data_IF_797174974513
#
_entry.id   IF_797174974513
#
_cell.length_a   1.000
_cell.length_b   1.000
_cell.length_c   1.000
_cell.angle_alpha   90.00
_cell.angle_beta   90.00
_cell.angle_gamma   90.00
#
_symmetry.space_group_name_H-M   'P 1'
#
loop_
_entity.id
_entity.type
_entity.pdbx_description
1 polymer ?
#
# COMPACT_ATOMS: atom_id res chain seq x y z
N UNK A 1 29.71 -7.19 28.53
CA UNK A 1 29.17 -7.10 26.96
C UNK A 1 27.76 -6.56 26.86
N UNK A 2 27.36 -5.55 26.42
CA UNK A 2 25.91 -5.53 26.00
C UNK A 2 25.20 -6.59 25.25
N UNK A 3 23.75 -6.88 25.49
CA UNK A 3 22.93 -8.00 25.38
C UNK A 3 23.04 -8.18 23.35
N UNK A 4 22.60 -7.20 22.76
CA UNK A 4 23.36 -6.76 21.56
C UNK A 4 24.24 -7.81 20.84
N UNK A 5 25.55 -7.32 21.16
CA UNK A 5 26.82 -7.96 21.18
C UNK A 5 27.06 -9.34 22.01
N UNK A 6 26.51 -9.94 22.85
CA UNK A 6 26.42 -11.34 22.61
C UNK A 6 25.67 -12.08 21.88
N UNK A 7 24.56 -11.38 21.49
CA UNK A 7 23.88 -12.82 20.20
C UNK A 7 24.76 -12.53 18.91
N UNK A 8 25.67 -11.31 18.68
CA UNK A 8 26.41 -11.57 17.51
C UNK A 8 27.67 -12.59 17.53
N UNK A 9 27.66 -12.53 18.73
CA UNK A 9 29.13 -13.66 18.75
C UNK A 9 28.04 -15.12 18.50
N UNK A 10 27.15 -15.42 19.82
CA UNK A 10 26.41 -16.56 19.35
C UNK A 10 25.91 -16.63 18.11
N UNK A 11 25.08 -15.93 17.03
CA UNK A 11 25.53 -16.35 15.73
C UNK A 11 26.36 -16.31 14.92
N UNK A 12 27.33 -15.73 15.54
CA UNK A 12 28.66 -16.48 14.59
C UNK A 12 28.78 -17.41 14.68
N UNK A 13 29.24 -17.84 16.19
CA UNK A 13 29.36 -19.16 16.40
C UNK A 13 28.70 -20.24 16.03
N UNK A 14 27.13 -20.05 15.43
CA UNK A 14 26.46 -21.00 15.08
C UNK A 14 26.19 -20.57 13.28
N UNK A 15 27.10 -19.69 12.92
CA UNK A 15 27.57 -19.73 11.48
C UNK A 15 26.22 -19.16 10.62
N UNK A 16 25.60 -18.07 11.84
CA UNK A 16 24.49 -17.69 11.01
C UNK A 16 24.82 -16.01 10.98
N UNK A 17 25.58 -15.98 9.83
CA UNK A 17 26.31 -15.07 9.41
C UNK A 17 25.36 -13.70 8.56
N UNK A 18 23.97 -14.41 7.83
CA UNK A 18 23.51 -13.35 7.36
C UNK A 18 22.53 -12.73 8.33
N UNK A 19 21.95 -13.80 9.61
CA UNK A 19 21.46 -12.46 10.43
C UNK A 19 21.95 -11.60 11.46
N UNK A 20 23.50 -12.45 11.87
CA UNK A 20 23.94 -11.43 12.35
C UNK A 20 24.27 -10.14 11.35
N UNK A 21 24.57 -10.06 10.55
CA UNK A 21 25.09 -8.93 9.33
C UNK A 21 23.70 -8.10 9.46
N UNK A 22 22.27 -8.50 9.03
CA UNK A 22 20.77 -7.97 9.36
C UNK A 22 20.96 -7.47 10.31
N UNK A 23 20.82 -8.15 11.84
CA UNK A 23 20.73 -7.26 12.58
C UNK A 23 21.37 -5.68 13.25
N UNK A 24 22.70 -6.22 12.78
CA UNK A 24 23.47 -5.29 12.68
C UNK A 24 23.57 -3.88 11.75
N UNK A 25 22.73 -4.23 10.46
CA UNK A 25 22.56 -3.27 9.89
C UNK A 25 21.23 -2.37 10.83
N UNK A 26 20.28 -3.22 10.75
CA UNK A 26 18.91 -3.09 11.57
C UNK A 26 19.48 -2.25 12.79
N UNK A 27 20.28 -2.40 13.76
CA UNK A 27 20.37 -1.81 15.21
C UNK A 27 21.35 0.02 14.56
N UNK A 28 22.40 -0.71 13.91
CA UNK A 28 22.75 0.72 12.87
C UNK A 28 22.31 1.67 12.29
N UNK A 29 21.36 1.16 11.75
CA UNK A 29 20.36 2.56 10.93
C UNK A 29 19.33 2.55 11.78
N UNK A 30 18.94 2.08 12.78
CA UNK A 30 17.69 2.94 14.39
C UNK A 30 18.73 3.63 14.86
N UNK A 31 19.93 3.43 15.23
CA UNK A 31 20.94 4.49 15.94
C UNK A 31 21.54 6.07 15.12
N UNK A 32 21.54 5.34 13.90
CA UNK A 32 22.29 6.79 12.72
C UNK A 32 20.91 7.66 12.32
N UNK A 33 19.37 6.81 12.48
CA UNK A 33 18.27 7.80 11.89
C UNK A 33 18.35 8.49 12.95
N UNK A 34 18.43 8.35 14.06
CA UNK A 34 17.85 9.02 15.36
C UNK A 34 18.76 10.02 15.44
N UNK A 35 20.65 9.93 15.32
CA UNK A 35 21.27 10.94 15.47
C UNK A 35 20.86 11.87 14.22
N UNK A 36 20.08 11.86 13.14
CA UNK A 36 19.91 12.48 11.98
C UNK A 36 19.20 13.84 11.86
N UNK A 37 18.21 13.08 12.77
CA UNK A 37 16.66 14.15 12.65
C UNK A 37 15.67 13.67 14.10
N UNK A 38 15.83 15.07 14.86
CA UNK A 38 14.64 15.44 15.85
C UNK A 38 13.16 15.18 15.94
N UNK A 39 12.59 14.44 14.69
CA UNK A 39 11.68 14.56 14.52
C UNK A 39 10.38 13.27 14.89
N UNK A 40 10.32 13.54 16.11
CA UNK A 40 9.00 13.10 16.51
C UNK A 40 8.31 12.15 16.51
N UNK A 41 8.46 10.85 15.58
CA UNK A 41 7.77 9.46 15.56
C UNK A 41 9.00 7.87 15.95
N UNK A 42 10.20 8.38 15.81
CA UNK A 42 11.35 7.36 16.14
C UNK A 42 11.85 7.49 17.51
N UNK A 43 12.18 9.06 17.92
CA UNK A 43 12.11 8.83 19.19
C UNK A 43 11.68 7.67 20.53
N UNK A 44 10.33 8.35 20.37
CA UNK A 44 9.10 7.58 21.45
C UNK A 44 9.04 5.98 20.95
N UNK A 45 10.01 5.84 20.05
CA UNK A 45 9.69 4.24 19.82
C UNK A 45 10.61 3.35 20.71
N UNK A 46 10.65 1.98 20.94
CA UNK A 46 11.70 1.18 21.30
C UNK A 46 12.61 0.78 20.82
N UNK A 47 14.09 1.11 21.68
CA UNK A 47 15.25 1.00 20.99
C UNK A 47 15.70 -0.78 21.12
N UNK A 48 15.87 -1.41 19.56
CA UNK A 48 16.00 -2.60 19.38
C UNK A 48 17.17 -2.90 20.40
N UNK A 49 18.05 -2.30 20.79
CA UNK A 49 19.71 -2.52 21.57
C UNK A 49 18.98 -2.79 23.53
N UNK A 50 18.14 -2.20 23.62
CA UNK A 50 17.58 -2.02 24.63
C UNK A 50 16.40 -3.04 25.26
N UNK A 51 15.85 -3.68 24.17
CA UNK A 51 14.68 -4.91 24.14
C UNK A 51 15.06 -6.16 24.05
N UNK A 52 15.49 -7.00 25.31
CA UNK A 52 15.88 -8.23 25.33
C UNK A 52 14.66 -8.99 24.61
N UNK A 53 14.03 -8.55 24.66
CA UNK A 53 13.10 -9.66 24.12
C UNK A 53 12.26 -9.83 22.97
N UNK A 54 12.32 -8.44 21.93
CA UNK A 54 12.33 -8.28 20.95
C UNK A 54 13.27 -8.50 20.20
N UNK A 55 15.16 -8.47 20.91
CA UNK A 55 15.84 -9.14 20.29
C UNK A 55 15.99 -10.47 20.15
N UNK A 56 15.16 -11.37 20.98
CA UNK A 56 15.46 -12.54 20.91
C UNK A 56 14.47 -13.24 19.91
N UNK A 57 13.02 -12.58 19.66
CA UNK A 57 12.17 -12.90 18.58
C UNK A 57 12.56 -12.86 17.83
N UNK A 58 13.58 -11.32 17.32
CA UNK A 58 14.08 -11.48 15.80
C UNK A 58 14.94 -12.15 15.43
N UNK A 59 16.07 -12.45 16.85
CA UNK A 59 16.76 -13.24 16.58
C UNK A 59 16.58 -14.94 16.01
N UNK A 60 15.25 -15.16 16.81
CA UNK A 60 15.26 -16.77 16.82
C UNK A 60 14.22 -16.86 15.02
N UNK A 61 13.77 -15.82 15.25
CA UNK A 61 12.84 -15.96 13.47
C UNK A 61 13.59 -15.35 12.10
N UNK A 62 14.65 -15.17 12.40
CA UNK A 62 15.89 -14.89 11.54
C UNK A 62 16.99 -15.69 11.59
N UNK A 63 17.12 -16.28 12.41
CA UNK A 63 18.28 -17.51 12.68
C UNK A 63 17.23 -19.02 11.67
N UNK A 64 15.74 -18.90 12.18
CA UNK A 64 14.92 -20.00 11.58
C UNK A 64 14.73 -19.57 10.19
N UNK A 65 14.54 -18.44 9.51
CA UNK A 65 14.67 -18.10 8.11
C UNK A 65 15.79 -18.65 7.47
N UNK A 66 16.73 -18.25 7.79
CA UNK A 66 18.30 -18.33 7.41
C UNK A 66 18.73 -20.10 7.06
N UNK A 67 18.34 -20.50 8.31
CA UNK A 67 18.53 -22.40 8.36
C UNK A 67 17.20 -23.01 7.45
N UNK A 68 16.57 -22.47 7.22
CA UNK A 68 15.32 -23.29 6.55
C UNK A 68 15.46 -22.43 4.46
N UNK A 69 16.69 -21.83 4.66
CA UNK A 69 16.99 -20.84 3.22
C UNK A 69 15.36 -20.25 2.40
N UNK A 70 14.61 -19.98 3.63
CA UNK A 70 13.15 -19.19 3.52
C UNK A 70 13.10 -17.64 3.61
N UNK A 71 11.88 -16.90 2.98
CA UNK A 71 11.48 -15.81 3.21
C UNK A 71 11.45 -15.42 4.90
N UNK A 72 12.40 -14.37 5.22
CA UNK A 72 11.82 -14.44 6.77
C UNK A 72 10.50 -13.67 6.95
N UNK A 73 9.67 -13.76 6.02
CA UNK A 73 8.02 -12.97 6.57
C UNK A 73 7.46 -13.41 7.44
N UNK A 74 7.34 -15.38 7.26
CA UNK A 74 6.70 -15.79 7.89
C UNK A 74 6.75 -16.34 10.07
N UNK A 75 8.22 -15.72 9.74
CA UNK A 75 8.87 -16.08 10.83
C UNK A 75 8.84 -15.16 11.93
N UNK A 76 9.13 -13.49 11.63
CA UNK A 76 9.14 -12.44 12.42
C UNK A 76 8.23 -11.45 12.44
N UNK A 77 6.63 -11.48 12.04
CA UNK A 77 5.93 -10.44 11.56
C UNK A 77 4.38 -11.01 12.36
N UNK A 78 3.65 -11.71 12.90
CA UNK A 78 2.82 -12.33 12.98
C UNK A 78 2.28 -11.66 14.44
N UNK A 79 2.93 -11.04 15.51
CA UNK A 79 2.37 -10.43 16.32
C UNK A 79 2.23 -8.55 15.59
N UNK A 80 1.16 -8.55 16.31
CA UNK A 80 0.14 -7.26 16.71
C UNK A 80 1.40 -6.00 17.71
N UNK A 81 2.21 -6.44 18.37
CA UNK A 81 3.27 -5.72 19.03
C UNK A 81 3.96 -5.25 18.51
N UNK A 82 4.20 -5.70 16.98
CA UNK A 82 5.40 -5.83 16.58
C UNK A 82 5.42 -4.58 14.76
N UNK A 83 4.23 -4.10 14.61
CA UNK A 83 4.14 -3.19 13.44
C UNK A 83 5.06 -2.13 13.70
N UNK A 84 5.70 -1.78 14.46
CA UNK A 84 6.85 -0.35 14.45
C UNK A 84 8.39 -1.34 13.81
N UNK A 85 8.37 -2.58 14.24
CA UNK A 85 9.29 -3.02 13.64
C UNK A 85 8.98 -3.13 12.15
N UNK A 86 8.29 -3.89 11.35
CA UNK A 86 7.73 -4.03 10.12
C UNK A 86 7.70 -2.80 9.63
N UNK A 87 7.76 -1.60 10.03
CA UNK A 87 7.68 0.25 9.94
C UNK A 87 9.09 0.37 9.39
N UNK A 88 10.44 0.20 10.85
CA UNK A 88 11.55 -0.24 10.33
C UNK A 88 11.65 -0.71 9.43
N UNK A 89 11.55 -1.98 9.12
CA UNK A 89 12.29 -2.42 8.19
C UNK A 89 11.74 -2.23 6.68
N UNK A 90 10.59 -1.77 6.88
CA UNK A 90 10.04 -1.18 5.64
C UNK A 90 10.63 0.38 4.77
N UNK A 91 10.92 0.95 5.86
CA UNK A 91 11.71 2.53 5.89
C UNK A 91 12.74 2.05 5.33
N UNK A 92 13.79 1.06 6.43
CA UNK A 92 14.98 0.85 5.50
C UNK A 92 15.25 0.03 4.17
N UNK A 93 14.05 -1.17 3.64
CA UNK A 93 14.07 -1.18 2.26
C UNK A 93 13.80 -0.14 1.62
N UNK A 94 12.93 0.89 1.81
CA UNK A 94 12.48 2.12 0.75
C UNK A 94 14.33 2.78 0.91
N UNK A 95 14.63 3.06 2.49
CA UNK A 95 16.02 3.86 2.07
C UNK A 95 17.01 3.04 1.30
N UNK A 96 17.30 1.53 1.08
CA UNK A 96 18.13 1.65 0.50
C UNK A 96 17.64 1.06 -0.75
N UNK A 97 16.25 0.97 -1.06
CA UNK A 97 16.19 0.80 -2.84
C UNK A 97 15.89 1.93 -3.20
N UNK A 98 16.03 3.89 -2.99
CA UNK A 98 15.97 5.00 -3.33
C UNK A 98 17.35 4.67 -4.17
N UNK A 99 18.70 4.20 -3.95
CA UNK A 99 19.37 4.04 -4.69
C UNK A 99 19.94 3.48 -5.89
N UNK A 100 18.57 2.53 -6.23
CA UNK A 100 18.54 1.54 -7.24
C UNK A 100 17.98 2.22 -8.44
N UNK A 101 18.94 1.60 -9.63
CA UNK A 101 18.73 2.25 -11.31
C UNK A 101 18.73 1.58 -12.05
N UNK A 102 18.25 1.98 -12.94
CA UNK A 102 18.32 0.93 -14.21
C UNK A 102 17.61 -0.51 -13.99
N UNK A 103 18.03 -1.87 -14.00
CA UNK A 103 17.23 -3.00 -13.77
C UNK A 103 16.38 -3.36 -12.54
N UNK A 104 17.17 -2.93 -11.59
CA UNK A 104 16.92 -2.72 -10.30
C UNK A 104 15.49 -1.64 -9.91
N UNK A 105 15.15 -0.95 -10.73
CA UNK A 105 13.78 -0.30 -9.98
C UNK A 105 12.28 -0.74 -9.74
N UNK A 106 12.18 -1.91 -10.43
CA UNK A 106 11.16 -2.79 -9.72
C UNK A 106 11.51 -3.14 -8.44
N UNK A 107 12.50 -3.12 -7.61
CA UNK A 107 12.87 -3.15 -5.78
C UNK A 107 12.56 -2.09 -5.17
N UNK A 108 12.66 -0.97 -5.79
CA UNK A 108 12.47 0.53 -5.87
C UNK A 108 10.82 0.60 -5.33
N UNK A 109 10.36 0.11 -6.63
CA UNK A 109 8.67 0.39 -6.95
C UNK A 109 8.08 -0.28 -5.86
N UNK A 110 8.66 -1.74 -5.60
CA UNK A 110 7.73 -3.12 -4.50
C UNK A 110 8.06 -2.21 -2.86
N UNK A 111 9.03 -1.66 -2.88
CA UNK A 111 9.32 -0.98 -1.58
C UNK A 111 8.65 0.04 -1.20
N UNK A 112 8.51 1.11 -2.31
CA UNK A 112 7.31 1.91 -2.38
C UNK A 112 5.88 1.73 -2.08
N UNK A 113 5.63 0.60 -2.84
CA UNK A 113 3.97 0.13 -3.03
C UNK A 113 4.09 -0.82 -1.29
N UNK A 114 4.91 -1.52 -0.54
CA UNK A 114 4.97 -1.95 0.74
C UNK A 114 4.91 -0.87 1.79
N UNK A 115 5.38 0.52 1.59
CA UNK A 115 5.53 1.57 2.41
C UNK A 115 4.28 2.11 2.56
N UNK A 116 3.60 2.19 1.03
CA UNK A 116 2.44 3.13 0.74
C UNK A 116 1.20 1.95 1.87
N UNK A 117 1.14 1.15 1.56
CA UNK A 117 0.18 -0.29 2.19
C UNK A 117 0.61 0.12 3.86
N UNK A 118 1.85 0.06 3.68
CA UNK A 118 1.80 -0.08 5.76
C UNK A 118 1.31 1.27 6.20
N UNK A 119 1.96 2.55 5.53
CA UNK A 119 1.08 3.79 6.17
C UNK A 119 -0.15 3.70 6.31
N UNK A 120 -0.73 3.03 4.75
CA UNK A 120 -2.72 3.15 5.21
C UNK A 120 -3.27 2.34 6.44
N UNK A 121 -2.32 1.43 6.40
CA UNK A 121 -2.89 -0.17 7.22
C UNK A 121 -2.46 0.35 9.12
N UNK A 122 -1.72 0.70 9.04
CA UNK A 122 -0.63 1.16 10.52
C UNK A 122 -1.35 2.94 11.26
N UNK A 123 -1.03 3.52 10.54
CA UNK A 123 -1.10 4.87 10.48
C UNK A 123 -2.36 5.73 9.89
N UNK A 124 -2.28 6.92 10.88
CA UNK A 124 -3.59 7.54 10.47
C UNK A 124 -3.22 8.65 9.31
N UNK A 125 -1.96 8.83 8.57
CA UNK A 125 -1.85 9.54 8.06
C UNK A 125 -2.32 9.19 5.89
N UNK A 126 -2.82 8.35 6.21
CA UNK A 126 -3.41 8.38 4.84
C UNK A 126 -3.04 8.78 3.42
N UNK A 127 -3.07 10.21 3.78
CA UNK A 127 -2.42 10.85 2.57
C UNK A 127 -0.72 10.56 2.18
N UNK A 128 -0.03 10.43 3.17
CA UNK A 128 1.50 10.08 3.01
C UNK A 128 1.22 8.44 2.32
N UNK A 129 0.65 7.94 2.46
CA UNK A 129 0.87 6.11 2.05
C UNK A 129 0.13 6.65 0.44
N UNK A 130 -0.69 7.13 0.48
CA UNK A 130 -1.21 7.96 -1.04
C UNK A 130 -0.03 8.24 -1.93
N UNK A 131 0.49 9.17 -1.38
CA UNK A 131 2.24 9.87 -1.98
C UNK A 131 3.09 8.44 -2.29
N UNK A 132 3.11 7.33 -1.84
CA UNK A 132 3.89 6.45 -1.54
C UNK A 132 3.28 5.40 -2.75
N UNK A 133 2.26 5.27 -3.13
CA UNK A 133 1.26 4.52 -4.16
C UNK A 133 1.77 4.84 -5.37
N UNK A 134 1.30 6.08 -5.55
CA UNK A 134 1.60 7.20 -6.62
C UNK A 134 2.87 7.29 -7.05
N UNK A 135 3.93 7.48 -6.51
CA UNK A 135 5.54 7.20 -6.74
C UNK A 135 5.79 5.53 -7.34
N UNK A 136 5.19 4.68 -6.87
CA UNK A 136 5.10 3.22 -7.19
C UNK A 136 4.07 3.05 -8.29
N UNK A 137 2.77 3.46 -8.44
CA UNK A 137 2.29 3.47 -9.91
C UNK A 137 3.05 4.17 -10.88
N UNK A 138 3.86 5.68 -11.21
CA UNK A 138 4.52 6.30 -12.11
C UNK A 138 5.54 5.43 -12.43
N UNK A 139 6.43 4.55 -11.24
CA UNK A 139 7.87 3.96 -11.79
C UNK A 139 7.56 2.73 -12.42
N UNK A 140 6.31 2.07 -12.17
CA UNK A 140 5.94 0.42 -12.61
C UNK A 140 5.01 0.93 -13.68
N UNK A 141 4.45 1.71 -14.27
CA UNK A 141 3.33 2.27 -15.50
C UNK A 141 4.44 1.67 -16.65
N UNK A 142 3.48 0.65 -17.45
CA UNK A 142 3.99 0.04 -18.78
C UNK A 142 5.13 -0.82 -18.43
N UNK A 143 5.83 -1.57 -17.05
CA UNK A 143 6.30 -2.38 -16.93
C UNK A 143 5.92 -3.36 -16.67
N UNK A 144 6.45 -4.77 -17.01
CA UNK A 144 5.20 -6.20 -17.05
C UNK A 144 5.73 -6.54 -15.88
N UNK A 145 6.50 -5.99 -14.62
CA UNK A 145 6.20 -6.30 -13.07
C UNK A 145 5.63 -7.09 -12.84
N UNK A 146 5.62 -8.69 -11.89
CA UNK A 146 4.53 -9.25 -10.96
C UNK A 146 5.17 -9.05 -9.77
N UNK A 147 3.56 -8.27 -9.33
CA UNK A 147 3.41 -8.28 -7.65
C UNK A 147 3.49 -9.83 -6.55
N UNK A 148 3.54 -10.59 -7.52
CA UNK A 148 2.87 -12.03 -7.04
C UNK A 148 4.50 -12.80 -6.35
N UNK A 149 5.69 -12.10 -7.00
CA UNK A 149 6.76 -12.75 -6.18
C UNK A 149 6.96 -11.81 -4.68
N UNK A 150 6.39 -10.91 -4.35
CA UNK A 150 6.51 -10.49 -3.19
C UNK A 150 5.38 -10.76 -2.01
N UNK A 151 4.18 -11.22 -3.01
CA UNK A 151 2.89 -10.50 -3.02
C UNK A 151 2.21 -11.88 -3.12
N UNK A 152 2.12 -13.13 -2.66
CA UNK A 152 1.35 -14.50 -3.29
C UNK A 152 0.14 -14.05 -3.50
N UNK A 153 -0.52 -13.17 -2.98
CA UNK A 153 -2.25 -13.05 -3.01
C UNK A 153 -2.64 -12.22 -4.23
N UNK A 154 -1.67 -11.52 -4.86
CA UNK A 154 -1.75 -10.97 -6.19
C UNK A 154 -1.60 -11.23 -6.78
N UNK A 155 -2.99 -11.44 -7.87
CA UNK A 155 -2.88 -12.01 -9.45
C UNK A 155 -2.34 -10.94 -10.32
N UNK A 156 -2.12 -9.85 -10.18
CA UNK A 156 -2.01 -8.84 -11.55
C UNK A 156 -1.00 -8.24 -11.40
N UNK A 157 -0.61 -7.61 -12.13
CA UNK A 157 0.97 -6.59 -12.70
C UNK A 157 1.09 -5.40 -11.28
N UNK A 158 2.09 -5.63 -11.10
CA UNK A 158 1.86 -4.03 -9.95
C UNK A 158 1.53 -2.87 -9.88
N UNK A 159 1.86 -2.66 -11.31
CA UNK A 159 0.91 -1.54 -11.80
C UNK A 159 -0.66 -1.68 -11.54
N UNK A 160 -1.12 -2.64 -12.06
CA UNK A 160 -2.68 -2.45 -11.78
C UNK A 160 -3.13 -2.99 -10.28
N UNK A 161 -2.26 -3.56 -9.53
CA UNK A 161 -2.52 -4.07 -7.85
C UNK A 161 -2.49 -2.72 -7.10
N UNK A 162 -1.68 -1.73 -7.47
CA UNK A 162 -1.39 -0.58 -7.40
C UNK A 162 -2.07 0.47 -7.27
N UNK A 163 -2.59 0.89 -8.90
CA UNK A 163 -3.85 1.33 -9.21
C UNK A 163 -5.29 0.79 -8.21
N UNK A 164 -5.45 -0.75 -8.79
CA UNK A 164 -6.61 -1.26 -6.86
C UNK A 164 -6.47 -0.82 -5.91
N UNK A 165 -5.15 -0.38 -5.34
CA UNK A 165 -5.43 -0.07 -3.92
C UNK A 165 -5.73 1.47 -3.89
N UNK A 166 -5.24 2.08 -5.11
CA UNK A 166 -5.02 3.90 -4.92
C UNK A 166 -7.06 4.14 -5.23
N UNK A 167 -7.50 2.99 -6.09
CA UNK A 167 -8.75 3.08 -6.07
C UNK A 167 -9.94 2.66 -5.31
N UNK A 168 -9.44 2.34 -4.17
CA UNK A 168 -10.22 1.99 -2.98
C UNK A 168 -9.74 3.19 -2.44
N UNK A 169 -8.75 3.49 -1.92
CA UNK A 169 -8.15 4.78 -1.51
C UNK A 169 -9.23 6.10 -1.75
N UNK A 170 -9.23 6.75 -2.74
CA UNK A 170 -9.54 7.42 -3.71
C UNK A 170 -11.30 7.30 -3.37
N UNK A 171 -12.00 5.73 -2.90
CA UNK A 171 -13.48 5.83 -3.53
C UNK A 171 -14.02 5.91 -1.92
N UNK A 172 -13.24 5.58 -0.91
CA UNK A 172 -13.23 5.54 0.13
C UNK A 172 -13.37 7.05 0.99
N UNK A 173 -12.30 7.80 0.47
CA UNK A 173 -12.49 8.90 0.73
C UNK A 173 -13.25 9.94 -0.13
N UNK A 174 -13.71 9.83 -1.33
CA UNK A 174 -15.40 10.03 -1.49
C UNK A 174 -16.65 10.16 -1.16
N UNK A 175 -16.65 8.83 -0.44
CA UNK A 175 -18.08 8.39 0.52
C UNK A 175 -17.97 9.25 1.59
N UNK A 176 -16.47 9.51 2.13
CA UNK A 176 -16.19 10.18 3.77
C UNK A 176 -16.97 12.03 3.42
N UNK A 177 -16.15 12.30 2.39
CA UNK A 177 -16.41 13.82 1.64
C UNK A 177 -18.01 14.01 1.54
N UNK A 178 -18.42 12.94 0.99
CA UNK A 178 -19.71 13.07 0.58
C UNK A 178 -20.65 13.61 1.32
N UNK A 179 -20.74 13.64 2.83
CA UNK A 179 -21.56 13.50 3.85
C UNK A 179 -21.33 15.51 4.01
N UNK A 180 -20.24 15.85 4.25
CA UNK A 180 -19.32 17.21 4.74
C UNK A 180 -19.25 18.32 3.67
N UNK A 181 -18.46 17.76 2.11
CA UNK A 181 -18.20 18.69 1.47
C UNK A 181 -18.33 17.56 -0.01
N UNK A 182 -19.33 17.83 -0.40
CA UNK A 182 -19.65 17.02 -2.12
C UNK A 182 -19.13 17.90 -3.32
N UNK A 183 -18.86 18.71 -3.25
CA UNK A 183 -17.88 19.11 -4.48
C UNK A 183 -16.57 18.65 -4.42
N UNK A 184 -15.91 18.41 -3.44
CA UNK A 184 -14.62 17.95 -3.49
C UNK A 184 -14.95 16.36 -3.01
N UNK A 185 -15.35 15.51 -2.60
CA UNK A 185 -16.30 13.74 -3.35
C UNK A 185 -16.46 13.86 -4.59
N UNK A 186 -16.73 14.81 -5.42
CA UNK A 186 -16.83 14.46 -6.96
C UNK A 186 -15.25 14.35 -7.37
N UNK A 187 -14.47 15.42 -6.92
CA UNK A 187 -13.07 15.12 -7.65
C UNK A 187 -12.08 14.11 -7.14
N UNK A 188 -12.78 13.05 -6.18
CA UNK A 188 -12.05 11.96 -5.52
C UNK A 188 -12.92 10.88 -5.89
N UNK A 189 -14.27 10.82 -6.36
CA UNK A 189 -14.83 9.63 -7.44
C UNK A 189 -13.99 9.57 -8.96
N UNK A 190 -13.82 10.69 -9.69
CA UNK A 190 -13.32 10.64 -10.68
C UNK A 190 -11.90 10.55 -10.54
N UNK A 191 -10.61 10.49 -9.43
CA UNK A 191 -10.12 9.92 -9.51
C UNK A 191 -10.01 8.19 -9.31
N UNK A 192 -10.95 8.03 -8.43
CA UNK A 192 -11.29 6.53 -7.92
C UNK A 192 -11.53 6.06 -9.09
N UNK A 193 -12.40 6.77 -10.30
CA UNK A 193 -12.93 5.74 -11.48
C UNK A 193 -11.30 5.69 -12.52
N UNK A 194 -10.53 6.83 -12.68
CA UNK A 194 -9.49 7.07 -13.66
C UNK A 194 -8.33 5.49 -13.21
N UNK A 195 -8.39 5.38 -11.81
CA UNK A 195 -7.60 4.51 -11.30
C UNK A 195 -8.31 3.01 -11.40
N UNK A 196 -9.51 3.02 -10.98
CA UNK A 196 -10.10 1.38 -11.12
C UNK A 196 -9.96 1.09 -12.93
N UNK A 197 -10.06 1.97 -14.00
CA UNK A 197 -9.59 1.91 -15.22
C UNK A 197 -8.31 1.20 -15.43
N UNK A 198 -7.42 1.81 -14.90
CA UNK A 198 -5.87 1.26 -15.13
C UNK A 198 -5.98 0.30 -14.26
N UNK A 199 -6.52 -0.26 -13.69
CA UNK A 199 -6.60 -1.74 -12.72
C UNK A 199 -7.32 -2.94 -13.79
N UNK A 200 -8.04 -2.02 -14.92
CA UNK A 200 -8.59 -3.06 -15.63
C UNK A 200 -10.55 -3.51 -14.66
N UNK A 201 -10.44 -2.89 -13.32
CA UNK A 201 -11.51 -3.09 -12.80
C UNK A 201 -12.91 -2.71 -12.73
N UNK A 202 -13.87 -3.14 -13.37
CA UNK A 202 -14.72 -2.74 -14.07
C UNK A 202 -15.87 -2.28 -13.08
N UNK A 203 -15.85 -3.33 -11.79
CA UNK A 203 -17.15 -2.95 -10.96
C UNK A 203 -16.41 -1.70 -10.29
N UNK A 204 -15.38 -1.38 -9.81
CA UNK A 204 -15.28 -0.15 -9.48
C UNK A 204 -15.24 1.17 -10.60
N UNK A 205 -14.95 0.72 -12.03
CA UNK A 205 -15.51 2.35 -12.79
C UNK A 205 -17.04 2.24 -12.41
N UNK A 206 -17.98 1.42 -12.36
CA UNK A 206 -19.61 2.01 -12.41
C UNK A 206 -19.38 2.23 -11.46
N UNK A 207 -18.79 1.73 -9.62
CA UNK A 207 -19.16 2.47 -8.54
C UNK A 207 -18.24 3.69 -8.31
N UNK A 208 -17.51 4.02 -8.61
CA UNK A 208 -16.83 5.92 -9.29
C UNK A 208 -18.26 6.52 -9.72
N UNK A 209 -18.50 6.04 -11.25
CA UNK A 209 -19.29 6.66 -11.58
C UNK A 209 -20.66 7.20 -10.85
N UNK A 210 -20.74 5.92 -10.41
CA UNK A 210 -22.53 6.06 -9.72
C UNK A 210 -22.20 7.25 -8.49
N UNK A 211 -21.03 6.49 -7.84
CA UNK A 211 -20.70 8.10 -6.79
C UNK A 211 -20.50 9.61 -7.43
N UNK A 212 -20.16 9.51 -8.56
CA UNK A 212 -19.71 10.74 -9.00
C UNK A 212 -21.19 11.59 -9.47
N UNK A 213 -21.91 10.77 -10.20
CA UNK A 213 -23.58 11.33 -10.38
C UNK A 213 -24.41 11.03 -9.02
N UNK A 214 -23.86 10.59 -7.55
CA UNK A 214 -24.61 11.23 -6.36
C UNK A 214 -24.09 12.71 -6.19
N UNK A 215 -22.60 12.74 -6.10
CA UNK A 215 -22.17 14.14 -5.71
C UNK A 215 -22.54 15.00 -6.72
N UNK A 216 -22.69 15.12 -7.80
CA UNK A 216 -23.34 15.91 -8.91
C UNK A 216 -25.04 16.64 -8.17
N UNK A 217 -25.73 14.95 -8.06
CA UNK A 217 -27.18 15.46 -7.94
C UNK A 217 -27.36 16.15 -6.11
N UNK A 218 -26.50 16.05 -5.12
CA UNK A 218 -26.32 16.77 -3.76
C UNK A 218 -25.57 18.52 -4.21
N UNK A 219 -24.93 19.05 -4.93
CA UNK A 219 -24.26 20.13 -6.08
C UNK A 219 -25.75 20.65 -6.66
N UNK A 220 -26.74 19.96 -7.19
CA UNK A 220 -27.30 20.16 -7.78
C UNK A 220 -27.34 20.29 -9.76
N UNK A 221 -26.47 19.92 -9.78
CA UNK A 221 -25.73 19.67 -11.33
C UNK A 221 -26.83 17.88 -12.21
N UNK A 222 -27.69 18.53 -12.04
CA UNK A 222 -28.84 17.25 -12.82
C UNK A 222 -28.53 16.98 -13.80
N UNK A 223 -27.57 18.09 -14.80
CA UNK A 223 -27.14 17.24 -16.36
C UNK A 223 -25.80 16.54 -16.10
N UNK A 224 -25.20 16.88 -14.80
CA UNK A 224 -24.07 16.05 -14.99
C UNK A 224 -24.12 14.62 -14.06
N UNK A 225 -25.30 14.87 -12.82
CA UNK A 225 -25.73 13.29 -12.52
C UNK A 225 -26.29 12.73 -13.64
N UNK A 226 -27.13 13.14 -14.58
CA UNK A 226 -27.60 12.30 -15.25
C UNK A 226 -26.35 11.40 -16.33
N UNK A 227 -25.67 12.18 -17.29
CA UNK A 227 -24.38 11.86 -17.46
C UNK A 227 -23.74 10.64 -17.08
N UNK A 228 -23.12 10.75 -15.98
CA UNK A 228 -22.55 10.45 -15.02
C UNK A 228 -23.24 8.93 -14.72
N UNK A 229 -24.22 8.89 -14.45
CA UNK A 229 -24.74 7.72 -14.32
C UNK A 229 -25.72 6.41 -15.45
N UNK A 230 -25.63 7.56 -16.53
CA UNK A 230 -25.49 6.92 -17.90
C UNK A 230 -24.81 6.16 -18.54
N UNK A 231 -23.36 7.13 -18.09
CA UNK A 231 -21.97 6.22 -18.38
C UNK A 231 -21.57 5.19 -17.32
N UNK A 232 -22.27 5.04 -16.03
CA UNK A 232 -22.23 3.89 -15.40
C UNK A 232 -23.02 3.03 -15.76
N UNK A 233 -24.36 2.97 -16.25
CA UNK A 233 -24.95 1.55 -16.77
C UNK A 233 -24.65 1.45 -18.13
N UNK A 234 -23.98 2.57 -19.20
CA UNK A 234 -23.00 1.67 -20.20
C UNK A 234 -21.94 0.85 -19.91
N UNK A 235 -21.01 1.23 -18.84
CA UNK A 235 -20.18 0.18 -18.36
C UNK A 235 -20.77 -1.18 -18.01
N UNK A 236 -22.12 -1.32 -17.36
CA UNK A 236 -22.39 -2.50 -16.61
C UNK A 236 -23.05 -3.34 -18.01
N UNK A 237 -23.91 -2.73 -19.00
CA UNK A 237 -24.20 -3.16 -20.16
C UNK A 237 -23.28 -3.95 -21.11
N UNK A 238 -21.93 -3.68 -20.75
CA UNK A 238 -21.59 -4.07 -21.50
C UNK A 238 -20.48 -5.89 -20.82
N UNK A 239 -21.37 -6.22 -19.81
CA UNK A 239 -21.05 -7.71 -19.48
C UNK A 239 -22.22 -8.19 -19.17
N UNK A 240 -21.77 -9.37 -19.99
CA UNK A 240 -22.79 -10.61 -20.10
C UNK A 240 -23.90 -10.80 -19.49
N UNK A 241 -23.63 -10.53 -18.15
CA UNK A 241 -24.88 -10.98 -17.01
C UNK A 241 -25.40 -10.15 -16.61
N UNK A 242 -25.75 -8.62 -17.16
CA UNK A 242 -26.11 -7.07 -16.66
C UNK A 242 -27.99 -7.51 -16.94
N UNK A 243 -28.57 -6.82 -16.24
CA UNK A 243 -30.30 -6.99 -15.66
C UNK A 243 -30.51 -6.12 -16.96
N UNK A 244 -31.20 -6.80 -17.63
CA UNK A 244 -32.25 -6.25 -18.34
C UNK A 244 -33.28 -4.74 -18.10
N UNK A 245 -33.63 -5.24 -16.55
CA UNK A 245 -34.32 -3.27 -16.38
C UNK A 245 -32.99 -2.22 -16.64
N UNK A 246 -31.88 -2.29 -16.71
CA UNK A 246 -31.15 -1.67 -16.94
C UNK A 246 -30.82 -0.54 -18.11
N UNK A 247 -31.47 -1.13 -19.29
CA UNK A 247 -31.90 -0.69 -20.48
C UNK A 247 -32.99 0.23 -20.29
N UNK A 248 -34.02 -0.57 -19.62
CA UNK A 248 -35.09 0.48 -19.36
C UNK A 248 -34.65 1.80 -18.58
N UNK A 249 -34.18 1.72 -17.22
CA UNK A 249 -33.61 3.01 -16.96
C UNK A 249 -33.02 3.51 -17.58
N UNK A 250 -32.01 3.09 -18.42
CA UNK A 250 -30.93 4.23 -19.13
C UNK A 250 -32.06 4.86 -20.45
N UNK A 251 -33.06 4.18 -21.04
CA UNK A 251 -33.94 4.92 -21.58
C UNK A 251 -34.68 6.30 -21.30
N UNK A 252 -35.17 5.88 -20.25
CA UNK A 252 -35.85 7.11 -18.95
C UNK A 252 -34.79 8.54 -18.78
N UNK A 253 -33.58 7.85 -18.40
CA UNK A 253 -32.61 8.66 -17.89
C UNK A 253 -32.20 9.71 -19.01
N UNK A 254 -32.02 8.89 -20.48
CA UNK A 254 -31.83 9.86 -21.77
C UNK A 254 -33.03 10.86 -21.96
N UNK A 255 -34.39 10.65 -21.79
CA UNK A 255 -35.47 11.41 -22.16
C UNK A 255 -35.59 12.66 -21.45
N UNK A 256 -34.91 12.20 -20.10
CA UNK A 256 -35.35 13.51 -18.72
C UNK A 256 -34.32 14.45 -19.23
#
# INVERSE_FOLDING_TARGET
>A
MPYHEAIYCELEEKGLLNTMEFLKQLITFQETSRKQGADTASANKPRLVNSKNHLDYLVDGLSKAEIAEKKAKKYCFDEAKWEWLGEQLVIQSKAASSRLEGNKLQLKAISEYMHGRFIIETTDSKELGIVHLESCRETSNGKPWKAKAFFPEHKQSLAEEVCLTLYHMYYNEAKELLKTFPKNAGKYALLAKKRAMQACFTEGITESMLLKGITDLVDNNLELAIQSMVAAFGVQMKNEAYDPRLKIAMEKLRSA
#
